data_IF_339623097611
#
_entry.id   IF_339623097611
#
_cell.length_a   1.000
_cell.length_b   1.000
_cell.length_c   1.000
_cell.angle_alpha   90.00
_cell.angle_beta   90.00
_cell.angle_gamma   90.00
#
_symmetry.space_group_name_H-M   'P 1'
#
loop_
_entity.id
_entity.type
_entity.pdbx_description
1 polymer ?
#
# COMPACT_ATOMS: atom_id res chain seq x y z
N UNK A 1 7.76 -21.84 5.65
CA UNK A 1 7.41 -20.32 5.54
C UNK A 1 6.24 -20.26 6.54
N UNK A 2 6.65 -19.45 7.47
CA UNK A 2 5.95 -18.92 8.89
C UNK A 2 5.31 -17.30 8.11
N UNK A 3 3.98 -17.33 8.65
CA UNK A 3 3.35 -16.14 8.17
C UNK A 3 3.45 -15.27 9.35
N UNK A 4 4.09 -13.74 9.54
CA UNK A 4 4.30 -12.70 10.55
C UNK A 4 2.86 -11.55 9.94
N UNK A 5 1.92 -11.79 10.84
CA UNK A 5 0.77 -10.68 11.02
C UNK A 5 1.28 -9.34 12.25
N UNK A 6 1.28 -8.48 11.31
CA UNK A 6 1.52 -7.20 12.21
C UNK A 6 0.74 -6.41 12.10
N UNK A 7 0.30 -5.72 12.85
CA UNK A 7 -0.12 -4.23 13.32
C UNK A 7 0.82 -2.77 14.15
N UNK A 8 0.81 -1.73 13.40
CA UNK A 8 1.64 -0.64 14.06
C UNK A 8 0.93 0.55 14.72
N UNK A 9 1.43 0.86 16.13
CA UNK A 9 0.31 2.19 16.14
C UNK A 9 1.77 3.15 16.27
N UNK A 10 0.87 4.71 15.49
CA UNK A 10 2.03 5.67 15.70
C UNK A 10 1.48 6.78 16.35
N UNK A 11 2.74 7.51 16.70
CA UNK A 11 2.24 8.78 16.74
C UNK A 11 2.77 10.26 15.74
N UNK A 12 2.06 10.88 15.72
CA UNK A 12 2.09 12.00 14.67
C UNK A 12 2.43 13.52 15.21
N UNK A 13 2.66 14.72 14.64
CA UNK A 13 2.60 16.22 15.18
C UNK A 13 1.55 16.37 16.15
N UNK A 14 1.80 16.81 17.44
CA UNK A 14 0.55 17.48 17.61
C UNK A 14 -0.05 18.52 17.42
N UNK A 15 0.80 19.49 16.86
CA UNK A 15 0.23 20.58 16.57
C UNK A 15 0.17 21.00 14.99
N UNK A 16 -0.70 20.02 14.74
CA UNK A 16 -0.90 19.54 12.93
C UNK A 16 0.02 19.26 11.80
N UNK A 17 -0.19 19.27 10.66
CA UNK A 17 0.60 19.15 9.40
C UNK A 17 2.18 19.93 9.16
N UNK A 18 1.63 21.12 9.77
CA UNK A 18 2.76 22.25 9.46
C UNK A 18 4.03 21.78 10.14
N UNK A 19 3.92 21.24 11.42
CA UNK A 19 4.84 21.03 12.30
C UNK A 19 5.38 19.47 12.42
N UNK A 20 5.02 18.81 11.49
CA UNK A 20 5.18 17.32 11.15
C UNK A 20 6.57 17.17 10.17
N UNK A 21 7.77 16.27 10.92
CA UNK A 21 8.91 16.27 10.25
C UNK A 21 8.94 15.34 8.91
N UNK A 22 9.43 16.33 7.94
CA UNK A 22 9.07 15.48 6.84
C UNK A 22 9.60 14.25 6.30
N UNK A 23 10.84 13.96 7.46
CA UNK A 23 11.23 12.57 7.21
C UNK A 23 10.52 11.51 7.66
N UNK A 24 9.82 11.77 9.11
CA UNK A 24 8.72 11.17 9.79
C UNK A 24 8.02 11.51 10.27
N UNK A 25 7.02 11.27 9.49
CA UNK A 25 5.38 11.83 9.49
C UNK A 25 4.85 11.50 10.74
N UNK A 26 4.76 9.67 10.90
CA UNK A 26 4.08 8.66 11.33
C UNK A 26 5.57 8.12 12.14
N UNK A 27 5.56 8.57 13.50
CA UNK A 27 6.69 7.91 14.17
C UNK A 27 5.96 6.10 15.30
N UNK A 28 6.44 5.24 15.00
CA UNK A 28 6.05 3.99 15.43
C UNK A 28 6.21 4.18 16.66
N UNK A 29 5.21 3.92 17.79
CA UNK A 29 4.84 3.97 19.09
C UNK A 29 4.73 2.63 19.72
N UNK A 30 4.01 1.11 18.67
CA UNK A 30 3.88 0.26 19.64
C UNK A 30 4.06 -0.57 18.03
N UNK A 31 4.81 -1.94 18.33
CA UNK A 31 4.57 -2.86 17.79
C UNK A 31 3.82 -4.39 18.11
N UNK A 32 2.86 -4.50 17.31
CA UNK A 32 2.03 -5.57 17.63
C UNK A 32 2.25 -6.56 16.39
N UNK A 33 2.65 -8.23 16.79
CA UNK A 33 2.48 -8.86 15.71
C UNK A 33 2.02 -10.37 16.84
N UNK A 34 1.85 -11.19 15.48
CA UNK A 34 1.54 -12.55 15.84
C UNK A 34 2.05 -13.49 14.50
N UNK A 35 2.52 -14.75 15.12
CA UNK A 35 3.58 -15.37 14.32
C UNK A 35 2.62 -16.65 14.33
N UNK A 36 2.18 -17.02 12.58
CA UNK A 36 1.40 -18.57 12.38
C UNK A 36 2.74 -19.66 11.41
N UNK A 37 2.23 -20.90 11.65
CA UNK A 37 3.31 -21.92 11.10
C UNK A 37 2.13 -21.93 9.50
N UNK A 38 2.43 -22.71 8.66
CA UNK A 38 1.62 -22.63 7.49
C UNK A 38 0.53 -23.52 7.46
N UNK A 39 -0.01 -23.50 8.45
CA UNK A 39 -1.72 -24.04 8.73
C UNK A 39 -2.50 -23.63 9.37
N UNK A 40 -1.57 -21.71 9.38
CA UNK A 40 -2.30 -21.00 9.96
C UNK A 40 -2.72 -21.16 11.41
N UNK A 41 -1.81 -21.90 12.27
CA UNK A 41 -1.76 -21.83 13.85
C UNK A 41 -0.62 -20.88 14.44
N UNK A 42 -1.33 -20.29 15.23
CA UNK A 42 -0.58 -19.42 16.20
C UNK A 42 0.75 -20.05 16.58
N UNK A 43 2.21 -19.82 16.86
CA UNK A 43 2.75 -20.08 17.57
C UNK A 43 4.24 -19.51 18.14
N UNK A 44 3.72 -18.01 17.79
CA UNK A 44 4.26 -17.13 18.64
C UNK A 44 3.72 -15.67 18.71
N UNK A 45 4.01 -14.89 19.76
CA UNK A 45 3.31 -13.23 19.52
C UNK A 45 4.41 -12.47 19.71
N UNK A 46 4.41 -11.28 19.75
CA UNK A 46 5.60 -10.05 20.18
C UNK A 46 4.53 -8.65 20.33
N UNK A 47 5.09 -8.18 21.19
CA UNK A 47 3.88 -6.81 21.52
C UNK A 47 5.04 -5.73 22.32
N UNK A 48 5.83 -4.89 21.92
CA UNK A 48 6.52 -3.96 22.25
C UNK A 48 5.89 -2.31 21.85
N UNK A 49 5.98 -1.59 23.30
CA UNK A 49 6.27 0.01 23.24
C UNK A 49 7.32 0.17 23.02
N UNK A 50 7.05 1.48 22.41
CA UNK A 50 8.41 2.42 21.36
C UNK A 50 8.30 3.86 22.49
N UNK A 51 9.54 4.01 23.07
CA UNK A 51 9.35 5.55 22.95
C UNK A 51 9.86 6.31 22.20
N UNK A 52 9.20 7.46 21.60
CA UNK A 52 9.01 8.41 20.60
C UNK A 52 10.09 9.23 20.71
N UNK A 53 11.67 9.67 19.74
CA UNK A 53 12.15 10.02 20.08
C UNK A 53 12.03 11.42 19.47
N UNK A 54 11.01 11.50 18.22
CA UNK A 54 10.32 13.04 17.76
C UNK A 54 9.36 13.41 18.34
N UNK A 55 8.04 12.63 18.13
CA UNK A 55 7.07 12.97 18.82
C UNK A 55 6.52 12.48 19.88
N UNK A 56 7.12 13.28 21.35
CA UNK A 56 7.29 12.85 22.87
C UNK A 56 5.83 13.54 23.39
N UNK A 57 5.18 14.15 22.51
CA UNK A 57 3.49 14.68 23.21
C UNK A 57 2.82 13.61 22.28
N UNK A 58 1.78 13.48 22.87
CA UNK A 58 1.02 12.14 21.60
C UNK A 58 -0.21 13.31 21.17
N UNK A 59 -0.15 13.63 19.90
CA UNK A 59 -1.42 13.70 19.40
C UNK A 59 -2.85 12.98 20.06
N UNK A 60 -3.68 14.31 20.11
CA UNK A 60 -5.03 13.90 20.51
C UNK A 60 -5.55 12.65 19.90
N UNK A 61 -5.81 12.80 18.89
CA UNK A 61 -6.47 11.96 18.24
C UNK A 61 -6.22 10.55 18.40
N UNK A 62 -4.74 10.36 18.39
CA UNK A 62 -3.92 9.15 17.97
C UNK A 62 -4.14 8.85 19.74
N UNK A 63 -3.86 9.50 20.95
CA UNK A 63 -4.23 9.20 22.23
C UNK A 63 -5.72 8.96 22.19
N UNK A 64 -6.85 9.05 21.86
CA UNK A 64 -7.93 9.05 21.83
C UNK A 64 -8.42 7.44 21.38
N UNK A 65 -7.90 7.38 20.11
CA UNK A 65 -8.00 6.14 19.79
C UNK A 65 -7.38 4.92 19.93
N UNK A 66 -6.14 5.13 20.37
CA UNK A 66 -5.44 3.83 21.23
C UNK A 66 -5.11 3.73 22.35
N UNK A 67 -5.80 4.79 23.31
CA UNK A 67 -5.69 4.88 24.84
C UNK A 67 -4.43 5.26 25.38
N UNK A 68 -2.97 5.06 24.41
CA UNK A 68 -1.86 5.15 24.63
C UNK A 68 -1.25 6.68 25.63
N UNK A 69 -0.90 6.18 26.79
CA UNK A 69 -0.54 7.65 27.63
C UNK A 69 1.24 7.66 27.64
N UNK A 70 1.13 8.99 27.10
CA UNK A 70 3.02 9.55 27.28
C UNK A 70 3.59 8.97 28.49
N UNK A 71 2.83 8.15 29.74
CA UNK A 71 3.64 7.48 30.75
C UNK A 71 4.01 6.05 30.62
N UNK A 72 3.34 5.45 29.33
CA UNK A 72 3.48 4.26 28.64
C UNK A 72 4.48 4.23 27.68
N UNK A 73 4.33 5.90 27.25
CA UNK A 73 5.62 5.76 26.29
C UNK A 73 6.74 6.31 26.66
N UNK A 74 7.02 6.55 27.75
CA UNK A 74 8.49 6.59 28.65
C UNK A 74 8.72 5.66 28.70
N UNK A 75 8.02 4.42 29.34
CA UNK A 75 8.71 3.13 29.79
C UNK A 75 9.13 2.22 28.60
N UNK A 76 8.32 2.52 27.37
CA UNK A 76 8.84 1.80 26.19
C UNK A 76 10.67 1.92 25.26
N UNK A 77 10.62 1.23 25.25
CA UNK A 77 12.17 0.75 24.43
C UNK A 77 12.52 1.71 23.50
N UNK A 78 13.46 2.18 22.77
CA UNK A 78 13.70 2.76 21.83
C UNK A 78 13.82 2.06 20.53
N UNK A 79 12.75 2.73 19.38
CA UNK A 79 12.41 2.22 18.31
C UNK A 79 13.92 1.08 17.99
N UNK A 80 15.14 1.69 17.27
CA UNK A 80 16.50 0.62 16.54
C UNK A 80 16.38 -0.60 17.57
N UNK A 81 16.40 -0.67 19.04
CA UNK A 81 16.39 -2.16 19.76
C UNK A 81 15.00 -2.93 19.85
N UNK A 82 14.21 -2.28 19.67
CA UNK A 82 12.89 -3.21 19.36
C UNK A 82 12.44 -4.06 18.12
N UNK A 83 13.13 -2.79 16.96
CA UNK A 83 13.43 -3.39 15.62
C UNK A 83 14.24 -4.36 15.44
N UNK A 84 15.42 -4.51 15.56
CA UNK A 84 16.10 -5.18 15.92
C UNK A 84 16.00 -6.84 16.87
N UNK A 85 15.62 -6.67 17.85
CA UNK A 85 14.28 -7.71 18.42
C UNK A 85 13.37 -8.35 17.54
N UNK A 86 12.61 -7.66 16.94
CA UNK A 86 11.78 -7.74 16.51
C UNK A 86 11.98 -8.28 15.00
N UNK A 87 12.88 -8.15 14.25
CA UNK A 87 13.58 -8.52 13.07
C UNK A 87 14.20 -10.33 13.54
N UNK A 88 14.70 -10.34 14.80
CA UNK A 88 15.49 -11.88 15.30
C UNK A 88 14.11 -12.28 15.44
N UNK A 89 13.17 -12.04 16.20
CA UNK A 89 11.96 -12.51 16.13
C UNK A 89 11.22 -13.14 15.23
N UNK A 90 11.15 -12.62 13.53
CA UNK A 90 10.82 -13.08 12.68
C UNK A 90 11.36 -13.94 11.99
N UNK A 91 12.54 -14.06 12.30
CA UNK A 91 13.30 -15.34 11.28
C UNK A 91 13.61 -14.80 10.16
N UNK A 92 14.13 -16.08 9.42
CA UNK A 92 14.14 -16.58 7.74
C UNK A 92 13.67 -16.14 6.95
N UNK A 93 13.03 -16.85 6.97
CA UNK A 93 11.70 -17.57 5.93
C UNK A 93 10.09 -17.37 6.93
N UNK A 94 9.66 -16.00 6.22
CA UNK A 94 8.54 -15.79 6.92
C UNK A 94 7.79 -14.60 5.70
N UNK A 95 6.60 -14.82 5.95
CA UNK A 95 6.07 -13.77 4.75
C UNK A 95 4.94 -12.74 5.73
N UNK A 96 5.04 -11.26 5.90
CA UNK A 96 4.30 -10.61 5.68
C UNK A 96 3.06 -10.51 5.88
N UNK A 97 2.08 -10.73 6.41
CA UNK A 97 0.58 -9.97 6.70
C UNK A 97 0.32 -9.15 7.54
N UNK A 98 -0.54 -8.12 6.58
CA UNK A 98 -0.85 -6.64 7.09
C UNK A 98 -2.34 -6.78 6.97
N UNK A 99 -2.91 -6.04 7.86
CA UNK A 99 -4.81 -5.90 7.56
C UNK A 99 -4.61 -4.62 6.18
N UNK A 100 -3.92 -3.01 6.38
CA UNK A 100 -3.81 -2.17 5.49
C UNK A 100 -2.69 -2.23 4.60
N UNK A 101 -1.88 -0.64 3.87
CA UNK A 101 -1.12 -1.09 3.50
C UNK A 101 -0.26 0.26 3.81
N UNK A 102 -0.17 0.59 4.56
CA UNK A 102 0.85 1.48 5.87
C UNK A 102 1.08 1.00 6.50
N UNK A 103 1.07 -0.13 7.20
CA UNK A 103 2.04 -0.57 8.22
C UNK A 103 3.97 -0.94 7.60
N UNK A 104 3.63 -1.91 6.37
CA UNK A 104 4.98 -1.66 6.12
C UNK A 104 5.59 -0.61 5.51
N UNK A 105 4.53 0.12 4.97
CA UNK A 105 5.64 1.71 4.18
C UNK A 105 6.33 2.63 5.37
N UNK A 106 5.27 2.44 6.45
CA UNK A 106 5.75 3.08 7.61
C UNK A 106 6.83 2.88 8.59
N UNK A 107 6.82 1.15 8.97
CA UNK A 107 7.43 0.53 9.17
C UNK A 107 8.99 1.43 8.37
N UNK A 108 9.07 0.80 7.19
CA UNK A 108 10.29 1.31 6.22
C UNK A 108 10.92 2.67 6.52
N UNK A 109 9.77 3.12 6.54
CA UNK A 109 10.14 5.42 6.91
C UNK A 109 11.06 5.48 8.40
N UNK A 110 10.40 4.43 9.02
CA UNK A 110 10.84 4.53 10.69
C UNK A 110 12.57 4.42 10.45
N UNK A 111 12.42 2.97 9.76
CA UNK A 111 13.94 2.61 9.33
C UNK A 111 14.96 3.46 9.10
N UNK A 112 14.38 3.90 7.34
CA UNK A 112 14.99 4.67 6.76
C UNK A 112 15.36 5.63 8.04
N UNK A 113 14.56 6.52 8.48
CA UNK A 113 15.18 7.65 9.65
C UNK A 113 15.95 7.31 10.70
N UNK A 114 15.79 6.33 11.00
CA UNK A 114 16.67 5.05 12.02
C UNK A 114 18.09 4.94 11.23
N UNK A 115 18.23 5.21 10.48
CA UNK A 115 19.65 4.18 9.20
C UNK A 115 19.59 2.56 9.21
N UNK A 116 18.11 1.92 9.52
CA UNK A 116 17.79 0.47 9.41
C UNK A 116 17.53 -0.10 8.71
N UNK A 117 17.33 -0.10 7.18
CA UNK A 117 16.83 0.01 5.97
C UNK A 117 17.33 -0.96 5.58
N UNK A 118 18.76 -2.02 5.99
CA UNK A 118 19.08 -3.05 5.65
C UNK A 118 18.53 -4.16 6.34
N UNK A 119 18.25 -4.19 6.99
CA UNK A 119 17.73 -5.06 8.36
C UNK A 119 16.38 -5.87 7.43
N UNK A 120 15.74 -5.22 6.48
CA UNK A 120 14.40 -5.38 6.00
C UNK A 120 14.62 -4.86 4.31
N UNK A 121 15.54 -5.69 3.42
CA UNK A 121 15.65 -5.21 2.33
C UNK A 121 14.33 -5.63 1.56
N UNK A 122 13.95 -4.67 0.51
CA UNK A 122 12.95 -4.38 -0.18
C UNK A 122 13.21 -4.79 -1.77
N UNK A 123 11.95 -4.31 -2.59
CA UNK A 123 10.67 -4.13 -2.50
C UNK A 123 10.00 -5.64 -1.57
N UNK A 124 9.21 -5.30 -0.64
CA UNK A 124 8.66 -6.28 0.48
C UNK A 124 7.59 -6.98 -0.36
N UNK A 125 7.62 -8.75 0.09
CA UNK A 125 6.32 -9.36 -0.69
C UNK A 125 5.88 -9.71 0.73
N UNK A 126 4.04 -9.16 0.91
CA UNK A 126 3.46 -9.47 1.34
C UNK A 126 1.61 -9.80 1.35
N UNK A 127 1.07 -10.20 2.19
CA UNK A 127 -0.47 -10.54 2.55
C UNK A 127 -1.04 -9.21 2.75
N UNK A 128 -1.98 -8.09 1.95
CA UNK A 128 -2.44 -7.44 2.26
C UNK A 128 -4.28 -7.98 2.69
N UNK A 129 -4.50 -8.53 4.26
CA UNK A 129 -5.38 -9.08 4.45
C UNK A 129 -6.63 -8.85 4.69
N UNK A 130 -6.98 -7.50 3.79
CA UNK A 130 -7.72 -6.68 3.78
C UNK A 130 -8.33 -7.15 2.29
N UNK A 131 -7.78 -6.97 1.29
CA UNK A 131 -7.50 -6.66 0.25
C UNK A 131 -7.98 -8.78 0.07
N UNK A 132 -7.87 -9.48 0.45
CA UNK A 132 -8.17 -11.15 0.62
C UNK A 132 -9.23 -10.99 1.10
N UNK A 133 -9.64 -10.64 2.25
CA UNK A 133 -11.35 -10.91 2.49
C UNK A 133 -12.34 -10.15 1.72
N UNK A 134 -11.99 -8.62 1.10
CA UNK A 134 -12.87 -8.06 0.23
C UNK A 134 -12.75 -9.56 -0.72
N UNK A 135 -11.73 -9.83 -1.39
CA UNK A 135 -12.17 -11.01 -2.80
C UNK A 135 -12.41 -12.23 -1.92
N UNK A 136 -12.07 -12.78 -1.14
CA UNK A 136 -13.38 -13.71 -0.86
C UNK A 136 -14.34 -14.25 -0.16
N UNK A 137 -14.59 -13.20 0.59
CA UNK A 137 -15.76 -12.73 1.33
C UNK A 137 -16.85 -11.59 0.72
N UNK A 138 -16.04 -10.58 0.93
CA UNK A 138 -17.18 -9.42 0.80
C UNK A 138 -17.55 -8.70 -0.67
N UNK A 139 -16.78 -9.66 -1.50
CA UNK A 139 -17.16 -9.31 -3.10
C UNK A 139 -17.18 -8.08 -3.82
N UNK A 140 -17.54 -6.74 -2.79
CA UNK A 140 -18.08 -5.40 -3.12
C UNK A 140 -16.12 -4.72 -3.80
N UNK A 141 -16.34 -3.60 -4.01
CA UNK A 141 -15.24 -3.26 -4.32
C UNK A 141 -14.65 -1.89 -3.51
N UNK A 142 -15.39 -2.14 -1.85
CA UNK A 142 -15.03 -1.17 -0.90
C UNK A 142 -14.28 -1.26 0.19
N UNK A 143 -13.48 -0.50 0.44
CA UNK A 143 -12.85 -1.07 1.62
C UNK A 143 -13.50 -1.19 2.85
N UNK A 144 -12.42 -2.11 3.70
CA UNK A 144 -13.60 -2.52 4.91
C UNK A 144 -12.87 -2.78 6.07
N UNK A 145 -13.53 -1.88 7.22
CA UNK A 145 -12.58 -2.05 8.63
C UNK A 145 -12.07 -3.15 9.03
N UNK A 146 -11.45 -3.45 10.07
CA UNK A 146 -10.87 -4.65 10.67
C UNK A 146 -12.15 -5.08 11.17
N UNK A 147 -12.68 -4.46 12.19
CA UNK A 147 -13.97 -4.66 13.06
C UNK A 147 -15.04 -5.08 12.23
N UNK A 148 -15.48 -4.56 10.71
CA UNK A 148 -16.50 -4.88 10.13
C UNK A 148 -15.87 -6.26 9.77
N UNK A 149 -14.98 -6.75 9.28
CA UNK A 149 -14.47 -7.96 9.06
C UNK A 149 -14.30 -9.37 9.79
N UNK A 150 -13.85 -8.61 11.53
CA UNK A 150 -13.98 -9.77 12.92
C UNK A 150 -15.71 -10.06 12.87
N UNK A 151 -16.85 -8.68 12.56
CA UNK A 151 -18.12 -9.00 13.12
C UNK A 151 -18.70 -9.97 11.95
N UNK A 152 -18.50 -9.75 10.97
CA UNK A 152 -18.60 -10.37 9.38
C UNK A 152 -18.45 -12.25 9.60
N UNK A 153 -17.20 -12.40 10.20
CA UNK A 153 -16.96 -13.95 10.53
C UNK A 153 -17.31 -14.34 11.86
N UNK A 154 -17.69 -13.68 12.67
CA UNK A 154 -18.31 -13.70 13.76
C UNK A 154 -16.99 -14.06 14.83
N UNK A 155 -15.90 -13.70 14.78
CA UNK A 155 -14.94 -13.92 15.49
C UNK A 155 -14.98 -13.37 16.81
N UNK A 156 -14.53 -13.96 17.81
CA UNK A 156 -14.58 -13.41 19.62
C UNK A 156 -13.57 -12.40 19.55
N UNK A 157 -14.88 -11.22 20.21
CA UNK A 157 -14.13 -9.73 20.26
C UNK A 157 -12.84 -9.72 21.70
N UNK A 158 -11.93 -10.18 21.60
CA UNK A 158 -10.77 -10.60 22.56
C UNK A 158 -10.55 -9.25 23.31
N UNK A 159 -9.78 -8.15 22.73
CA UNK A 159 -9.31 -6.64 23.13
C UNK A 159 -9.85 -5.81 22.57
N UNK A 160 -9.71 -4.74 22.64
CA UNK A 160 -9.80 -3.39 22.34
C UNK A 160 -9.19 -2.95 20.90
N UNK A 161 -10.09 -2.45 19.65
CA UNK A 161 -9.40 -2.13 18.70
C UNK A 161 -8.54 -0.64 18.60
N UNK A 162 -7.18 -0.54 17.89
CA UNK A 162 -5.93 0.46 18.09
C UNK A 162 -5.08 -0.03 18.87
N UNK A 163 -5.39 -1.54 19.46
CA UNK A 163 -4.16 -1.52 20.09
C UNK A 163 -3.74 -3.06 19.26
N UNK A 164 -1.92 -2.59 18.84
CA UNK A 164 -1.05 -3.32 17.42
C UNK A 164 -1.21 -4.76 17.82
N UNK A 165 -1.02 -5.06 19.12
CA UNK A 165 -1.19 -6.45 19.20
C UNK A 165 -2.64 -7.47 19.04
N UNK A 166 -3.77 -6.71 19.46
CA UNK A 166 -4.94 -7.20 19.63
C UNK A 166 -5.34 -6.88 17.64
N UNK A 167 -5.05 -5.60 17.16
CA UNK A 167 -5.12 -6.02 15.55
C UNK A 167 -4.41 -6.73 15.08
N UNK A 168 -3.15 -7.17 15.63
CA UNK A 168 -2.65 -7.90 14.58
C UNK A 168 -2.94 -9.48 14.66
N UNK A 169 -4.31 -9.56 16.30
CA UNK A 169 -4.20 -10.74 16.34
C UNK A 169 -5.37 -11.16 15.71
N UNK A 170 -6.53 -10.41 15.78
CA UNK A 170 -7.67 -10.13 14.86
C UNK A 170 -7.60 -10.39 13.04
N UNK A 171 -6.40 -9.59 12.47
CA UNK A 171 -5.97 -10.29 11.40
C UNK A 171 -5.67 -11.40 10.81
N UNK A 172 -4.75 -12.03 12.37
CA UNK A 172 -4.33 -13.49 11.79
C UNK A 172 -5.16 -14.60 12.03
N UNK A 173 -6.32 -14.18 12.44
CA UNK A 173 -7.40 -14.56 12.89
C UNK A 173 -7.95 -15.13 11.54
N UNK A 174 -8.48 -13.89 10.90
CA UNK A 174 -8.65 -13.44 9.93
C UNK A 174 -8.26 -14.29 8.47
N UNK A 175 -6.85 -14.34 8.48
CA UNK A 175 -6.32 -14.78 7.86
C UNK A 175 -6.17 -16.24 8.19
N UNK A 176 -5.89 -16.67 8.85
CA UNK A 176 -6.32 -18.20 8.97
C UNK A 176 -7.34 -19.29 8.92
N UNK A 177 -8.26 -18.48 8.56
CA UNK A 177 -9.84 -19.35 7.97
C UNK A 177 -9.53 -18.84 6.72
N UNK A 178 -8.79 -18.27 6.30
CA UNK A 178 -8.34 -18.31 4.36
C UNK A 178 -7.79 -19.23 3.47
N UNK A 179 -7.90 -19.95 2.77
CA UNK A 179 -7.08 -21.20 1.93
C UNK A 179 -5.99 -20.43 1.63
N UNK A 180 -4.93 -20.79 2.47
CA UNK A 180 -3.54 -20.23 1.90
C UNK A 180 -3.05 -20.54 0.34
N UNK A 181 -3.59 -21.88 0.12
CA UNK A 181 -3.68 -22.03 -1.69
C UNK A 181 -4.33 -20.49 -2.87
N UNK A 182 -4.86 -20.59 -1.95
CA UNK A 182 -5.90 -19.29 -3.09
C UNK A 182 -5.03 -17.84 -2.46
N UNK A 183 -4.65 -17.76 -1.42
CA UNK A 183 -4.07 -16.52 -1.09
C UNK A 183 -2.71 -16.12 -1.80
N UNK A 184 -2.33 -17.21 -1.99
CA UNK A 184 -1.06 -17.32 -2.45
C UNK A 184 -0.86 -16.46 -3.95
N UNK A 185 -1.93 -16.55 -4.62
CA UNK A 185 -2.10 -16.25 -5.78
C UNK A 185 -2.03 -14.51 -5.96
N UNK A 186 -2.31 -13.97 -4.99
CA UNK A 186 -2.43 -12.94 -4.23
C UNK A 186 -1.93 -11.94 -3.85
N UNK A 187 -0.60 -12.58 -2.99
CA UNK A 187 0.22 -11.46 -2.50
C UNK A 187 0.54 -10.44 -3.30
N UNK A 188 0.99 -8.98 -2.97
CA UNK A 188 1.41 -7.72 -3.08
C UNK A 188 2.86 -7.41 -2.77
N UNK A 189 3.23 -6.58 -3.26
CA UNK A 189 4.28 -6.17 -2.71
C UNK A 189 4.54 -4.57 -2.01
N UNK A 190 4.42 -4.22 -1.54
CA UNK A 190 5.13 -2.76 -0.47
C UNK A 190 6.17 -2.00 -1.38
N UNK A 191 6.73 -1.27 -1.99
CA UNK A 191 7.53 -0.60 -2.74
C UNK A 191 8.00 0.45 -2.23
N UNK A 192 8.23 0.77 -0.79
CA UNK A 192 8.54 1.93 -0.53
C UNK A 192 10.21 1.87 -1.03
N UNK A 193 11.03 0.57 -0.80
CA UNK A 193 12.47 0.63 -1.40
C UNK A 193 11.54 0.21 -2.94
N UNK A 194 11.72 0.98 -3.53
CA UNK A 194 11.53 0.98 -4.81
C UNK A 194 12.50 0.08 -6.04
N UNK A 195 11.92 -0.73 -7.06
CA UNK A 195 13.42 -0.67 -7.94
C UNK A 195 13.83 0.28 -8.15
N UNK A 196 15.61 0.31 -8.76
CA UNK A 196 16.85 1.01 -9.08
C UNK A 196 16.95 1.22 -10.12
N UNK A 197 17.24 0.22 -10.92
CA UNK A 197 17.31 -0.35 -12.22
C UNK A 197 16.39 -1.42 -12.95
N UNK A 198 16.20 -1.33 -14.14
CA UNK A 198 15.44 -2.19 -15.19
C UNK A 198 15.06 -3.35 -14.87
N UNK A 199 16.79 -4.22 -14.36
CA UNK A 199 16.26 -5.14 -14.02
C UNK A 199 15.40 -5.78 -12.79
N UNK A 200 15.37 -4.82 -11.83
CA UNK A 200 14.88 -4.78 -10.51
C UNK A 200 13.38 -4.96 -10.84
N UNK A 201 12.82 -4.08 -11.91
CA UNK A 201 11.52 -3.55 -12.28
C UNK A 201 10.36 -5.08 -11.92
N UNK A 202 9.38 -4.65 -11.20
CA UNK A 202 8.50 -5.84 -10.89
C UNK A 202 7.21 -5.77 -11.49
N UNK A 203 7.08 -7.04 -12.65
CA UNK A 203 5.77 -7.57 -12.91
C UNK A 203 4.52 -8.33 -12.11
N UNK A 204 4.05 -8.07 -12.00
CA UNK A 204 3.22 -9.36 -11.16
C UNK A 204 1.61 -9.32 -12.26
N UNK A 205 1.61 -10.58 -12.06
CA UNK A 205 0.03 -10.95 -13.04
C UNK A 205 -0.60 -12.03 -12.16
N UNK A 206 -1.71 -10.97 -11.98
CA UNK A 206 -3.11 -11.37 -11.03
C UNK A 206 -4.12 -11.93 -12.32
N UNK A 207 -5.15 -12.46 -11.94
CA UNK A 207 -6.12 -13.63 -12.84
C UNK A 207 -6.87 -11.90 -13.55
N UNK A 208 -7.50 -11.10 -12.51
CA UNK A 208 -8.01 -9.96 -13.06
C UNK A 208 -7.59 -8.68 -13.16
N UNK A 209 -6.12 -8.47 -13.00
CA UNK A 209 -4.99 -7.69 -13.17
C UNK A 209 -3.44 -8.05 -13.46
N UNK A 210 -3.09 -7.01 -13.94
CA UNK A 210 -1.49 -6.67 -13.62
C UNK A 210 -1.17 -5.83 -13.19
N UNK A 211 -0.15 -5.59 -12.65
CA UNK A 211 0.79 -4.63 -11.90
C UNK A 211 1.99 -4.66 -11.84
N UNK A 212 2.46 -3.47 -12.74
CA UNK A 212 3.83 -3.01 -13.18
C UNK A 212 4.71 -1.67 -11.74
N UNK A 213 5.51 -2.19 -11.45
CA UNK A 213 6.34 -1.18 -11.00
C UNK A 213 7.77 -0.43 -11.42
N UNK A 214 7.98 0.01 -11.81
CA UNK A 214 9.11 1.07 -12.75
C UNK A 214 10.44 1.04 -11.43
N UNK A 215 11.38 1.07 -12.30
CA UNK A 215 12.35 2.01 -11.87
C UNK A 215 11.97 3.29 -11.46
N UNK A 216 13.40 4.27 -10.70
CA UNK A 216 13.28 5.61 -11.01
C UNK A 216 13.62 6.32 -12.10
N UNK A 217 12.38 7.64 -11.85
CA UNK A 217 13.12 8.63 -12.78
C UNK A 217 13.28 9.85 -12.38
N UNK A 218 14.26 11.05 -12.69
CA UNK A 218 14.04 11.97 -12.50
C UNK A 218 13.19 12.99 -12.64
N UNK A 219 12.23 12.85 -13.09
CA UNK A 219 11.12 13.63 -13.86
C UNK A 219 10.10 13.10 -14.32
N UNK A 220 8.64 13.24 -14.28
CA UNK A 220 7.33 12.78 -14.29
C UNK A 220 7.57 13.19 -15.86
N UNK A 221 7.99 13.95 -16.58
CA UNK A 221 8.09 13.72 -18.01
C UNK A 221 9.40 12.66 -18.00
N UNK A 222 10.23 12.21 -17.82
CA UNK A 222 11.02 11.22 -17.72
C UNK A 222 10.48 9.65 -17.78
N UNK A 223 9.42 9.98 -16.88
CA UNK A 223 8.47 8.62 -16.65
C UNK A 223 7.47 8.49 -17.65
N UNK A 224 6.82 9.50 -18.16
CA UNK A 224 5.81 9.39 -18.82
C UNK A 224 6.22 9.34 -20.49
N UNK A 225 7.77 9.23 -20.74
CA UNK A 225 8.11 9.44 -22.09
C UNK A 225 8.61 7.70 -22.26
N UNK A 226 9.45 7.34 -21.12
CA UNK A 226 9.99 5.66 -20.81
C UNK A 226 8.65 4.61 -21.66
N UNK A 227 9.64 4.11 -22.59
CA UNK A 227 8.91 2.56 -23.56
C UNK A 227 8.67 1.74 -22.68
N UNK A 228 8.79 1.49 -21.67
CA UNK A 228 8.46 0.19 -20.96
C UNK A 228 6.83 0.43 -20.27
N UNK A 229 7.01 1.79 -19.56
CA UNK A 229 5.66 2.50 -18.97
C UNK A 229 4.65 2.42 -20.03
N UNK A 230 4.82 3.13 -21.27
CA UNK A 230 3.84 3.77 -21.79
C UNK A 230 3.53 2.73 -23.15
N UNK A 231 4.76 1.56 -23.13
CA UNK A 231 3.73 0.20 -23.93
C UNK A 231 2.50 -0.42 -23.08
N UNK A 232 1.95 -1.14 -23.70
CA UNK A 232 0.95 -1.99 -22.63
C UNK A 232 0.99 -3.09 -23.57
N UNK A 233 0.94 -4.13 -23.02
CA UNK A 233 0.94 -5.91 -23.46
C UNK A 233 -0.35 -6.33 -22.84
N UNK A 234 -1.12 -7.15 -23.46
CA UNK A 234 -2.13 -7.84 -22.72
C UNK A 234 -1.58 -8.61 -21.61
N UNK A 235 -2.36 -8.65 -20.36
CA UNK A 235 -1.29 -9.51 -19.38
C UNK A 235 -1.60 -11.23 -19.14
N UNK A 236 -2.41 -11.18 -20.20
CA UNK A 236 -2.68 -12.66 -20.05
C UNK A 236 -2.62 -13.15 -21.68
N UNK A 237 -2.13 -13.20 -22.63
CA UNK A 237 -1.61 -13.25 -23.71
C UNK A 237 -0.02 -12.77 -24.24
N UNK A 238 0.94 -11.63 -23.44
CA UNK A 238 1.85 -10.82 -23.28
C UNK A 238 2.03 -10.06 -24.81
N UNK A 239 0.69 -10.58 -25.67
CA UNK A 239 0.45 -9.65 -27.43
C UNK A 239 0.46 -8.22 -27.12
N UNK A 240 1.03 -7.32 -28.02
CA UNK A 240 0.60 -5.76 -27.99
C UNK A 240 -0.64 -5.73 -28.01
N UNK A 241 -0.85 -4.76 -27.14
CA UNK A 241 -2.94 -4.35 -27.03
C UNK A 241 -2.27 -2.91 -28.06
N UNK A 242 -3.51 -2.71 -28.77
CA UNK A 242 -3.82 -1.35 -29.73
C UNK A 242 -4.47 -0.24 -28.86
N UNK A 243 -3.40 0.58 -28.83
CA UNK A 243 -4.27 1.99 -28.21
C UNK A 243 -5.34 2.77 -29.08
N UNK A 244 -6.46 2.37 -28.29
CA UNK A 244 -7.30 3.19 -29.07
C UNK A 244 -7.69 4.73 -27.86
N UNK A 245 -7.07 4.78 -26.84
CA UNK A 245 -7.23 6.21 -26.16
C UNK A 245 -5.84 5.93 -25.65
N UNK A 246 -4.61 7.13 -26.28
CA UNK A 246 -3.42 7.67 -25.61
C UNK A 246 -3.88 7.70 -24.16
N UNK A 247 -2.29 7.27 -23.13
CA UNK A 247 -2.35 8.22 -22.16
C UNK A 247 -2.43 9.38 -22.13
N UNK A 248 -3.57 9.37 -21.07
CA UNK A 248 -3.45 11.41 -20.43
C UNK A 248 -3.80 11.02 -19.13
N UNK A 249 -3.30 12.53 -18.65
CA UNK A 249 -3.67 12.85 -17.22
C UNK A 249 -5.30 12.90 -16.73
N UNK A 250 -5.23 11.99 -15.55
CA UNK A 250 -6.90 12.20 -15.45
C UNK A 250 -7.05 12.48 -13.92
N UNK A 251 -8.44 11.86 -13.20
CA UNK A 251 -8.74 12.00 -11.49
C UNK A 251 -7.80 11.61 -10.77
N UNK A 252 -7.49 12.45 -9.92
CA UNK A 252 -6.17 11.64 -8.58
C UNK A 252 -4.83 11.78 -9.31
N UNK A 253 -4.67 12.36 -9.91
CA UNK A 253 -3.21 12.58 -10.02
C UNK A 253 -2.96 10.83 -10.78
N UNK A 254 -3.66 10.50 -11.81
CA UNK A 254 -3.26 9.19 -12.22
C UNK A 254 -3.50 9.26 -13.81
N UNK A 255 -2.84 8.79 -14.66
CA UNK A 255 -3.20 8.60 -15.99
C UNK A 255 -3.55 7.61 -16.29
N UNK A 256 -4.69 7.54 -17.42
CA UNK A 256 -5.48 6.42 -18.01
C UNK A 256 -5.26 6.15 -19.36
N UNK A 257 -5.16 5.22 -19.72
CA UNK A 257 -5.21 4.73 -21.05
C UNK A 257 -6.75 3.68 -21.55
N UNK A 258 -7.08 3.79 -22.31
CA UNK A 258 -7.66 2.40 -23.55
C UNK A 258 -6.99 1.62 -24.29
N UNK A 259 -6.74 0.24 -23.92
CA UNK A 259 -6.34 -0.41 -25.39
C UNK A 259 -6.84 -1.35 -24.88
N UNK A 260 -6.87 -2.17 -26.12
CA UNK A 260 -7.24 -3.33 -26.78
C UNK A 260 -6.41 -4.58 -27.23
N UNK A 261 -6.83 -5.43 -26.65
CA UNK A 261 -6.25 -6.82 -27.55
C UNK A 261 -7.26 -7.79 -28.63
N UNK A 262 -6.67 -8.69 -29.47
CA UNK A 262 -7.54 -8.82 -30.31
C UNK A 262 -8.13 -9.87 -30.19
N UNK A 263 -7.78 -10.53 -28.27
CA UNK A 263 -8.22 -11.87 -28.27
C UNK A 263 -9.05 -11.49 -27.14
N UNK A 264 -8.44 -10.52 -26.19
CA UNK A 264 -9.07 -10.50 -24.66
C UNK A 264 -9.59 -9.40 -24.32
N UNK A 265 -10.26 -8.66 -25.41
CA UNK A 265 -11.08 -7.21 -25.60
C UNK A 265 -9.80 -5.91 -24.75
N UNK A 266 -10.89 -5.34 -24.46
CA UNK A 266 -10.60 -3.91 -23.75
C UNK A 266 -9.63 -3.97 -22.70
N UNK A 267 -8.88 -3.27 -22.27
CA UNK A 267 -7.80 -3.39 -21.29
C UNK A 267 -7.78 -1.84 -20.98
N UNK A 268 -8.03 -1.32 -19.61
CA UNK A 268 -8.24 -0.27 -19.22
C UNK A 268 -6.42 0.03 -18.38
N UNK A 269 -5.68 0.92 -18.91
CA UNK A 269 -4.47 1.09 -17.84
C UNK A 269 -4.34 2.14 -17.16
N UNK A 270 -3.95 1.97 -16.10
CA UNK A 270 -4.17 3.27 -14.94
C UNK A 270 -2.20 3.32 -14.36
N UNK A 271 -1.89 4.50 -14.66
CA UNK A 271 -0.64 4.98 -13.84
C UNK A 271 -0.82 5.82 -12.99
N UNK A 272 -0.16 5.63 -11.98
CA UNK A 272 -0.16 6.36 -10.29
C UNK A 272 1.84 6.55 -10.80
N UNK A 273 1.96 8.00 -10.61
CA UNK A 273 2.94 8.39 -10.60
C UNK A 273 3.80 8.76 -8.86
N UNK A 274 4.25 7.90 -8.18
CA UNK A 274 4.39 8.19 -7.08
C UNK A 274 6.16 8.85 -6.91
N UNK A 275 5.84 9.16 -5.72
CA UNK A 275 7.80 10.41 -5.70
C UNK A 275 8.03 9.76 -4.16
N UNK A 276 9.62 9.63 -4.38
CA UNK A 276 10.48 9.39 -3.26
C UNK A 276 10.95 10.29 -2.66
N UNK A 277 11.46 9.70 -1.00
CA UNK A 277 12.15 11.04 -0.43
C UNK A 277 13.62 11.84 -1.29
N UNK A 278 14.07 11.44 -1.95
CA UNK A 278 14.89 11.61 -2.42
C UNK A 278 14.47 12.51 -3.60
N UNK A 279 13.14 12.70 -4.02
CA UNK A 279 12.57 13.85 -4.91
C UNK A 279 12.28 13.22 -6.83
N UNK A 280 12.77 12.21 -6.05
CA UNK A 280 13.06 11.16 -7.98
C UNK A 280 11.13 10.62 -7.83
N UNK A 281 10.84 10.06 -9.18
CA UNK A 281 8.90 9.58 -9.35
C UNK A 281 9.81 7.95 -10.08
N UNK A 282 9.05 7.36 -9.45
CA UNK A 282 8.60 6.14 -9.94
C UNK A 282 6.73 5.60 -10.60
N UNK A 283 6.90 4.50 -11.45
CA UNK A 283 5.90 4.55 -12.06
C UNK A 283 4.75 3.13 -11.31
N UNK A 284 3.84 3.31 -10.42
CA UNK A 284 2.83 1.83 -10.45
C UNK A 284 1.60 2.00 -11.05
N UNK A 285 2.09 1.07 -12.07
CA UNK A 285 1.11 1.21 -13.41
C UNK A 285 0.37 -0.54 -13.16
N UNK A 286 -1.35 -0.44 -13.44
CA UNK A 286 -2.16 -1.52 -13.09
C UNK A 286 -2.79 -1.49 -14.92
N UNK A 287 -3.07 -2.79 -14.93
CA UNK A 287 -3.60 -3.12 -16.36
C UNK A 287 -5.13 -4.13 -15.81
N UNK A 288 -6.30 -3.56 -15.89
CA UNK A 288 -7.22 -4.07 -15.85
C UNK A 288 -8.17 -4.65 -17.16
N UNK A 289 -8.62 -5.68 -17.38
CA UNK A 289 -9.79 -6.24 -17.95
C UNK A 289 -10.93 -5.07 -18.13
N UNK A 290 -11.58 -4.45 -19.04
CA UNK A 290 -12.86 -4.00 -18.79
C UNK A 290 -14.47 -4.21 -20.25
N UNK A 291 -15.24 -4.14 -20.03
CA UNK A 291 -16.47 -4.41 -21.00
C UNK A 291 -16.68 -3.24 -21.93
N UNK A 292 -17.32 -2.96 -22.34
CA UNK A 292 -17.79 -1.99 -23.60
C UNK A 292 -18.29 -0.72 -22.30
N UNK A 293 -19.15 -0.77 -21.38
CA UNK A 293 -19.38 0.43 -20.80
C UNK A 293 -18.18 0.98 -19.73
N UNK A 294 -17.17 0.12 -19.45
CA UNK A 294 -16.10 0.50 -18.86
C UNK A 294 -14.82 1.30 -19.88
N UNK A 295 -15.19 0.81 -20.94
CA UNK A 295 -14.33 1.62 -22.09
C UNK A 295 -14.91 2.85 -22.59
N UNK A 296 -16.24 2.63 -23.00
CA UNK A 296 -16.93 3.88 -23.07
C UNK A 296 -16.69 5.13 -22.01
N UNK A 297 -16.43 4.74 -20.24
CA UNK A 297 -16.36 5.78 -19.21
C UNK A 297 -15.14 6.25 -19.17
N UNK A 298 -14.26 5.36 -20.04
CA UNK A 298 -12.70 6.02 -20.28
C UNK A 298 -12.90 7.04 -21.32
N UNK A 299 -13.32 6.65 -22.36
CA UNK A 299 -13.71 8.38 -23.29
C UNK A 299 -14.13 9.18 -22.52
N UNK A 300 -15.51 8.92 -21.92
CA UNK A 300 -16.05 9.78 -21.14
C UNK A 300 -15.29 10.93 -20.40
N UNK A 301 -15.15 9.77 -19.69
CA UNK A 301 -13.60 10.51 -18.34
C UNK A 301 -13.06 11.85 -19.29
N UNK A 302 -12.37 11.08 -20.55
CA UNK A 302 -11.20 12.07 -21.56
C UNK A 302 -12.01 13.28 -22.03
N UNK A 303 -13.18 13.20 -22.35
CA UNK A 303 -13.67 14.54 -23.03
C UNK A 303 -14.32 15.46 -21.64
N UNK A 304 -14.90 14.97 -20.62
CA UNK A 304 -15.34 15.67 -19.21
C UNK A 304 -14.14 16.79 -19.03
N UNK A 305 -12.90 16.53 -18.50
CA UNK A 305 -11.46 16.45 -18.38
C UNK A 305 -11.22 17.52 -19.11
N UNK A 306 -11.45 17.42 -20.87
CA UNK A 306 -11.31 18.49 -22.11
C UNK A 306 -11.76 19.54 -21.81
N UNK A 307 -13.28 18.89 -21.36
CA UNK A 307 -14.03 20.82 -21.78
C UNK A 307 -13.65 21.36 -20.18
N UNK A 308 -13.83 20.87 -19.00
CA UNK A 308 -13.38 21.34 -18.18
C UNK A 308 -12.16 22.43 -17.97
N UNK A 309 -10.74 21.92 -18.90
CA UNK A 309 -9.77 22.38 -19.13
C UNK A 309 -9.94 23.81 -20.42
N UNK A 310 -11.01 23.46 -21.09
CA UNK A 310 -11.11 24.38 -22.07
C UNK A 310 -11.91 26.13 -21.55
N UNK A 311 -12.84 25.28 -20.58
CA UNK A 311 -13.82 26.46 -19.32
C UNK A 311 -12.72 27.04 -18.63
N UNK A 312 -11.56 26.26 -18.46
CA UNK A 312 -10.79 27.16 -17.27
C UNK A 312 -10.08 27.67 -17.90
N UNK A 313 -9.44 27.32 -18.99
CA UNK A 313 -8.57 28.16 -20.57
C UNK A 313 -9.61 29.93 -20.66
N UNK A 314 -10.94 29.51 -20.77
CA UNK A 314 -12.03 30.32 -21.64
C UNK A 314 -12.17 31.27 -20.06
N UNK A 315 -12.29 30.96 -18.58
CA UNK A 315 -12.11 31.83 -17.34
C UNK A 315 -10.96 32.67 -17.22
N UNK A 316 -9.78 32.06 -17.43
CA UNK A 316 -8.59 32.69 -17.35
C UNK A 316 -8.19 33.83 -18.42
N UNK A 317 -8.61 33.34 -19.71
CA UNK A 317 -8.17 34.73 -20.64
C UNK A 317 -9.52 35.83 -20.85
N UNK A 318 -10.08 35.94 -19.85
CA UNK A 318 -11.25 36.85 -19.63
C UNK A 318 -10.83 37.38 -18.72
N UNK A 319 -10.04 37.29 -17.67
CA UNK A 319 -9.73 38.03 -16.88
C UNK A 319 -8.39 39.07 -17.31
N UNK A 320 -7.79 38.73 -18.12
CA UNK A 320 -6.31 39.45 -19.03
C UNK A 320 -7.17 40.65 -19.67
N UNK A 321 -8.17 40.75 -20.14
CA UNK A 321 -9.05 41.73 -21.47
C UNK A 321 -9.00 42.55 -21.06
#
# INVERSE_FOLDING_TARGET
MEYVVVDFEWNQSPYGKNASNKRLPFEIIEIGAVKLDEEGREIDRFSEMIKPKVYRKMNHVTKNLTGITEKDLNRGTVFPKVLVDFMLWCGEDYMFCTWGNLDLLELQRNMKFYHLEDLLVGPIKYYNVQKLFCRFYNHESSVVSLEYAVDFLKLRHKGEFHRAINDAEYTAEIFAVMDKKEAAKWYTVDYYQNPKSRKQEIKLVYEDYSKYISKEFESKEAAMSDREVRTTRCYRCGKPALKRIRWFSGKNRAYYCLAECAEHGYIRGKIRLKKTDEDKFFVVKTLRPVDAAGAAGIGDMKEELRQKRQEKRHREGTHEG
#
